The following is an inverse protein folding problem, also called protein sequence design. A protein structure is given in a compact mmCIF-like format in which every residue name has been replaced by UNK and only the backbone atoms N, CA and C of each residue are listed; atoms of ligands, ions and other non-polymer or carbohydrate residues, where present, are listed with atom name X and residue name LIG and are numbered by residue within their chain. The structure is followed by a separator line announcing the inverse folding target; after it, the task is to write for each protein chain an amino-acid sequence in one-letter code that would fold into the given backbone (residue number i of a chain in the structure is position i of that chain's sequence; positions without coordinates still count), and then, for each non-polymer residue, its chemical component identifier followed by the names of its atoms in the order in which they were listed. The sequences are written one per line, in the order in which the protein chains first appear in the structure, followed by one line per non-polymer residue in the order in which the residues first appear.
data_IF_572651947200
#
_entry.id   IF_572651947200
#
_cell.length_a   1.000
_cell.length_b   1.000
_cell.length_c   1.000
_cell.angle_alpha   90.00
_cell.angle_beta   90.00
_cell.angle_gamma   90.00
#
_symmetry.space_group_name_H-M   'P 1'
#
loop_
_entity.id
_entity.type
_entity.pdbx_description
1 polymer ?
#
# COMPACT_ATOMS: atom_id res chain seq x y z
N UNK A 1 -17.45 -4.39 14.20
CA UNK A 1 -17.74 -3.90 12.87
C UNK A 1 -17.50 -2.62 12.29
N UNK A 2 -18.09 -1.60 13.00
CA UNK A 2 -17.50 0.37 12.57
C UNK A 2 -16.79 0.00 12.69
N UNK A 3 -15.74 -0.09 14.12
CA UNK A 3 -14.38 0.08 14.22
C UNK A 3 -13.49 -0.01 12.86
N UNK A 4 -13.44 -1.33 12.71
CA UNK A 4 -13.05 -1.89 11.30
C UNK A 4 -13.09 -0.96 10.24
N UNK A 5 -14.17 -0.58 9.91
CA UNK A 5 -14.56 -0.01 8.49
C UNK A 5 -14.04 1.41 8.42
N UNK A 6 -13.94 2.25 9.70
CA UNK A 6 -13.25 3.28 10.15
C UNK A 6 -11.56 3.46 9.84
N UNK A 7 -10.85 2.37 10.26
CA UNK A 7 -9.74 1.53 10.42
C UNK A 7 -9.16 1.89 8.69
N UNK A 8 -9.89 1.31 8.03
CA UNK A 8 -9.45 0.99 6.40
C UNK A 8 -10.34 2.20 5.67
N UNK A 9 -10.27 2.91 5.98
CA UNK A 9 -10.90 4.55 5.33
C UNK A 9 -10.11 5.51 5.74
N UNK A 10 -9.57 5.77 7.10
CA UNK A 10 -8.91 6.81 8.13
C UNK A 10 -7.19 5.93 7.98
N UNK A 11 -6.74 4.88 7.73
CA UNK A 11 -5.61 4.92 7.96
C UNK A 11 -4.71 5.31 6.78
N UNK A 12 -5.01 4.60 5.64
CA UNK A 12 -4.39 5.05 4.04
C UNK A 12 -4.48 6.76 4.10
N UNK A 13 -5.31 7.13 4.56
CA UNK A 13 -5.60 8.51 4.53
C UNK A 13 -4.11 9.47 5.41
N UNK A 14 -4.30 8.75 6.72
CA UNK A 14 -3.26 9.33 7.93
C UNK A 14 -1.77 9.04 6.94
N UNK A 15 -1.92 7.62 6.67
CA UNK A 15 -0.16 7.34 5.84
C UNK A 15 0.03 7.89 4.75
N UNK A 16 -0.53 8.37 3.91
CA UNK A 16 -0.34 9.31 2.95
C UNK A 16 -0.06 10.36 3.21
N UNK A 17 -0.72 11.51 4.40
CA UNK A 17 -0.34 12.47 4.94
C UNK A 17 1.20 12.80 5.57
N UNK A 18 1.65 11.50 6.28
CA UNK A 18 2.69 11.00 6.74
C UNK A 18 3.76 10.84 5.60
N UNK A 19 3.50 10.75 4.77
CA UNK A 19 4.38 10.16 2.93
C UNK A 19 4.82 11.41 2.58
N UNK A 20 3.49 12.26 2.27
CA UNK A 20 3.98 13.46 1.79
C UNK A 20 4.78 14.42 2.19
N UNK A 21 4.05 14.24 4.19
CA UNK A 21 4.76 15.66 4.97
C UNK A 21 6.32 14.97 4.62
N UNK A 22 6.88 13.93 4.85
CA UNK A 22 7.92 13.21 5.03
C UNK A 22 8.69 13.80 3.80
N UNK A 23 8.19 13.67 3.11
CA UNK A 23 8.85 14.34 1.34
C UNK A 23 9.03 15.92 1.45
N UNK A 24 8.11 16.73 1.55
CA UNK A 24 8.09 17.87 2.12
C UNK A 24 9.32 18.00 3.09
N UNK A 25 9.46 17.87 4.24
CA UNK A 25 10.30 18.20 5.45
C UNK A 25 12.03 17.60 4.73
N UNK A 26 11.74 16.53 3.78
CA UNK A 26 13.15 16.22 3.09
C UNK A 26 13.48 17.06 2.19
N UNK A 27 12.67 17.59 0.93
CA UNK A 27 12.38 17.99 -0.19
C UNK A 27 13.06 19.55 0.42
N UNK A 28 12.64 20.28 1.23
CA UNK A 28 13.19 21.55 1.78
C UNK A 28 13.96 21.74 3.20
N UNK A 29 14.93 20.60 2.80
CA UNK A 29 16.22 20.46 3.93
C UNK A 29 17.20 20.94 2.77
N UNK A 30 18.53 21.08 3.10
CA UNK A 30 19.75 21.18 2.97
C UNK A 30 20.51 19.80 2.40
N UNK A 31 19.63 18.85 2.17
CA UNK A 31 20.10 17.59 1.50
C UNK A 31 19.64 17.97 0.07
N UNK A 32 20.56 17.77 -0.85
CA UNK A 32 20.46 18.16 -2.29
C UNK A 32 19.99 16.59 -3.24
N UNK A 33 20.80 15.26 -2.74
CA UNK A 33 20.81 13.85 -3.46
C UNK A 33 20.45 13.59 -2.21
N UNK A 34 19.72 12.11 -2.84
CA UNK A 34 18.97 11.66 -1.56
C UNK A 34 19.34 9.82 -2.18
N UNK A 35 19.24 8.77 -1.68
CA UNK A 35 18.95 7.49 -2.03
C UNK A 35 17.71 7.17 -2.61
N UNK A 36 17.80 6.42 -4.13
CA UNK A 36 16.53 6.02 -4.67
C UNK A 36 16.07 4.49 -4.65
N UNK A 37 17.75 3.86 -4.57
CA UNK A 37 17.26 2.46 -4.67
C UNK A 37 18.41 1.64 -3.78
N UNK A 38 18.58 0.31 -3.64
CA UNK A 38 19.05 -0.80 -2.50
C UNK A 38 19.43 -1.90 -3.70
N UNK A 39 20.27 -2.48 -3.52
CA UNK A 39 21.03 -3.69 -4.22
C UNK A 39 19.87 -4.74 -3.20
N UNK A 40 20.27 -6.01 -3.59
CA UNK A 40 20.08 -7.39 -2.89
C UNK A 40 20.73 -7.25 -1.22
N UNK A 41 21.60 -6.78 -1.20
CA UNK A 41 22.46 -6.80 -0.08
C UNK A 41 22.15 -6.07 0.70
N UNK A 42 20.66 -5.33 0.16
CA UNK A 42 20.80 -3.43 0.96
C UNK A 42 21.33 -2.73 1.11
N UNK A 43 22.42 -2.21 0.23
CA UNK A 43 23.22 -1.41 -0.06
C UNK A 43 22.38 -0.37 -1.37
N UNK A 44 22.76 1.08 -1.05
CA UNK A 44 22.40 1.76 -1.81
C UNK A 44 23.32 2.26 -2.86
N UNK A 45 22.45 1.41 -4.14
CA UNK A 45 23.12 1.66 -5.37
C UNK A 45 22.96 2.67 -6.39
N UNK A 46 22.00 3.48 -6.05
CA UNK A 46 21.50 4.58 -6.55
C UNK A 46 21.00 5.93 -5.77
N UNK A 47 21.16 7.32 -6.15
CA UNK A 47 21.08 8.16 -5.93
C UNK A 47 20.60 9.24 -7.10
N UNK A 48 19.38 10.37 -5.88
CA UNK A 48 19.35 11.19 -7.68
C UNK A 48 17.97 12.18 -6.54
N UNK A 49 17.94 13.36 -6.95
CA UNK A 49 17.22 14.88 -6.58
C UNK A 49 16.50 14.18 -5.50
N UNK A 50 16.79 14.92 -4.41
CA UNK A 50 15.66 15.24 -3.14
C UNK A 50 13.92 15.22 -3.55
N UNK A 51 13.60 15.87 -4.59
CA UNK A 51 12.64 16.17 -5.21
C UNK A 51 11.63 14.47 -5.91
N UNK A 52 12.54 13.69 -5.80
CA UNK A 52 12.25 12.44 -6.92
C UNK A 52 11.32 11.51 -5.56
N UNK A 53 11.41 11.69 -4.24
CA UNK A 53 11.11 11.70 -3.12
C UNK A 53 9.14 11.08 -2.99
N UNK A 54 8.95 12.26 -3.49
CA UNK A 54 7.58 12.77 -4.06
C UNK A 54 6.71 12.00 -4.86
N UNK A 55 7.65 11.05 -5.95
CA UNK A 55 7.32 9.80 -6.50
C UNK A 55 6.61 8.33 -6.04
N UNK A 56 7.25 8.44 -4.87
CA UNK A 56 6.56 7.29 -3.94
C UNK A 56 5.52 7.50 -3.26
N UNK A 57 4.59 8.39 -2.53
CA UNK A 57 3.63 9.03 -2.08
C UNK A 57 2.66 9.30 -3.34
N UNK A 58 2.95 9.89 -4.26
CA UNK A 58 2.63 9.96 -5.55
C UNK A 58 1.80 8.88 -6.15
N UNK A 59 2.85 7.56 -6.13
CA UNK A 59 1.95 5.98 -6.56
C UNK A 59 1.09 5.91 -5.90
N UNK A 60 1.71 6.17 -4.23
CA UNK A 60 0.65 5.58 -3.54
C UNK A 60 -0.80 6.24 -3.51
N UNK A 61 -1.10 7.69 -3.67
CA UNK A 61 -2.32 8.58 -3.39
C UNK A 61 -2.71 7.41 -5.31
N UNK A 62 -2.05 7.35 -6.42
CA UNK A 62 -2.95 6.91 -7.35
C UNK A 62 -3.56 5.18 -7.42
N UNK A 63 -2.71 4.85 -6.34
CA UNK A 63 -3.00 3.46 -5.68
C UNK A 63 -4.33 3.07 -5.09
N UNK A 64 -4.41 4.40 -4.10
CA UNK A 64 -5.12 4.70 -2.99
C UNK A 64 -6.79 5.11 -3.96
N UNK A 65 -6.24 5.52 -4.77
CA UNK A 65 -7.55 6.01 -5.71
C UNK A 65 -7.79 5.22 -6.67
N UNK A 66 -7.42 4.27 -6.98
CA UNK A 66 -7.95 3.52 -7.73
C UNK A 66 -8.45 2.30 -6.92
N UNK A 67 -8.21 1.95 -6.16
CA UNK A 67 -8.52 0.92 -4.92
C UNK A 67 -10.25 1.93 -4.34
N UNK A 68 -9.97 2.89 -3.72
CA UNK A 68 -11.16 3.74 -3.58
C UNK A 68 -12.45 3.40 -4.11
N UNK A 69 -11.97 3.56 -5.69
CA UNK A 69 -12.40 3.20 -7.15
C UNK A 69 -13.38 2.21 -7.03
N UNK A 70 -12.51 0.73 -6.93
CA UNK A 70 -12.64 -0.24 -7.28
C UNK A 70 -14.19 -0.45 -5.90
N UNK A 71 -13.55 -0.71 -5.00
CA UNK A 71 -14.57 -0.70 -3.51
C UNK A 71 -15.73 0.18 -3.59
N UNK A 72 -15.96 0.88 -5.13
CA UNK A 72 -17.28 1.67 -5.01
C UNK A 72 -18.07 0.57 -6.71
N UNK A 73 -17.22 -0.16 -6.58
CA UNK A 73 -17.78 -0.82 -8.53
C UNK A 73 -17.34 -2.11 -8.14
N UNK A 74 -17.79 -2.55 -7.26
CA UNK A 74 -17.43 -4.10 -7.02
C UNK A 74 -18.41 -5.30 -8.14
N UNK A 75 -19.45 -4.53 -9.03
CA UNK A 75 -19.44 -5.24 -10.51
C UNK A 75 -18.59 -5.63 -11.13
N UNK A 76 -17.63 -4.64 -10.79
CA UNK A 76 -16.65 -5.01 -12.06
C UNK A 76 -15.57 -6.19 -11.78
N UNK A 77 -15.97 -6.95 -10.86
CA UNK A 77 -14.60 -7.97 -9.94
C UNK A 77 -15.52 -9.37 -11.20
N UNK A 78 -14.39 -9.83 -11.21
CA UNK A 78 -14.47 -11.18 -11.90
C UNK A 78 -14.59 -12.47 -10.28
N UNK A 79 -16.00 -12.57 -10.34
CA UNK A 79 -16.07 -13.71 -8.97
C UNK A 79 -16.51 -14.97 -9.55
N UNK A 80 -16.35 -15.89 -8.79
CA UNK A 80 -16.16 -17.31 -9.74
C UNK A 80 -18.21 -17.65 -9.02
N UNK A 81 -18.49 -18.84 -9.51
CA UNK A 81 -19.77 -19.11 -9.61
C UNK A 81 -20.20 -20.38 -8.29
N UNK A 82 -20.00 -19.18 -7.36
CA UNK A 82 -20.48 -19.68 -6.47
C UNK A 82 -21.91 -20.41 -6.27
N UNK A 83 -22.05 -21.24 -5.45
CA UNK A 83 -23.53 -22.25 -5.28
C UNK A 83 -23.66 -21.64 -3.41
N UNK A 84 -22.47 -21.51 -2.98
CA UNK A 84 -22.75 -21.14 -1.76
C UNK A 84 -23.07 -19.45 -1.45
N UNK A 85 -22.67 -18.72 -1.75
CA UNK A 85 -22.75 -17.43 -1.47
C UNK A 85 -23.70 -16.28 -2.56
N UNK A 86 -24.35 -16.14 -2.67
CA UNK A 86 -24.69 -15.00 -3.33
C UNK A 86 -24.32 -13.84 -3.92
N UNK A 87 -24.25 -13.21 -5.24
CA UNK A 87 -23.43 -12.29 -5.77
C UNK A 87 -23.41 -11.03 -4.97
N UNK A 88 -24.20 -10.90 -4.11
CA UNK A 88 -23.98 -9.40 -3.14
C UNK A 88 -23.45 -10.04 -2.11
N UNK A 89 -23.33 -11.23 -1.46
CA UNK A 89 -22.35 -11.84 -0.33
C UNK A 89 -20.64 -11.70 -0.86
N UNK A 90 -20.46 -11.93 -2.50
CA UNK A 90 -19.02 -12.19 -3.14
C UNK A 90 -18.91 -10.93 -3.10
N UNK A 91 -19.89 -9.68 -3.53
CA UNK A 91 -19.05 -8.11 -3.94
C UNK A 91 -19.02 -7.62 -2.52
N UNK A 92 -19.53 -8.15 -1.39
CA UNK A 92 -19.26 -7.64 -0.33
C UNK A 92 -17.57 -7.98 0.69
N UNK A 93 -17.61 -9.76 -0.08
CA UNK A 93 -16.29 -10.05 0.09
C UNK A 93 -14.94 -9.71 -0.76
N UNK A 94 -15.01 -9.41 -1.68
CA UNK A 94 -14.63 -8.66 -2.13
C UNK A 94 -13.62 -7.51 -2.10
N UNK A 95 -15.00 -6.43 -1.57
CA UNK A 95 -14.65 -5.25 -1.66
C UNK A 95 -13.80 -5.13 -0.06
N UNK A 96 -13.85 -5.97 0.98
CA UNK A 96 -13.80 -5.91 1.82
C UNK A 96 -11.57 -6.63 1.51
N UNK A 97 -11.49 -7.37 0.54
CA UNK A 97 -10.34 -7.68 0.44
C UNK A 97 -9.41 -6.66 -0.47
N UNK A 98 -10.32 -5.81 -1.12
CA UNK A 98 -9.22 -4.84 -2.08
C UNK A 98 -9.46 -3.74 -0.57
N UNK A 99 -10.01 -3.08 0.11
CA UNK A 99 -10.07 -2.43 1.07
C UNK A 99 -8.72 -3.04 1.90
N UNK A 100 -8.01 -4.41 2.36
CA UNK A 100 -7.15 -4.38 2.87
C UNK A 100 -5.63 -4.37 2.04
N UNK A 101 -6.24 -4.59 0.93
CA UNK A 101 -4.96 -4.40 -0.35
C UNK A 101 -4.84 -3.10 0.12
N UNK A 102 -5.75 -1.98 -0.13
CA UNK A 102 -5.28 -0.69 -0.48
C UNK A 102 -4.66 -0.14 1.28
N UNK A 103 -5.00 -0.80 1.80
CA UNK A 103 -4.41 -0.06 3.35
C UNK A 103 -2.95 -0.59 3.62
N UNK A 104 -2.38 -2.20 3.08
CA UNK A 104 -1.21 -2.92 3.15
C UNK A 104 -0.57 -2.08 2.15
N UNK A 105 -1.03 -2.11 1.18
CA UNK A 105 0.32 -1.31 -0.17
C UNK A 105 0.17 0.06 0.29
N UNK A 106 -0.77 1.19 0.64
CA UNK A 106 -0.46 2.22 1.01
C UNK A 106 0.63 2.48 2.36
N UNK A 107 0.67 1.66 3.16
CA UNK A 107 1.54 1.51 4.38
C UNK A 107 2.95 1.00 4.19
N UNK A 108 2.89 -0.02 2.72
CA UNK A 108 4.10 -0.32 2.44
C UNK A 108 4.82 0.71 1.95
N UNK A 109 4.13 1.23 0.89
CA UNK A 109 4.93 2.35 -0.34
C UNK A 109 5.48 3.81 1.00
N UNK A 110 5.11 3.85 1.94
CA UNK A 110 5.58 5.47 2.48
C UNK A 110 6.18 4.39 3.91
N UNK A 111 6.10 3.80 3.96
CA UNK A 111 7.02 2.74 4.74
C UNK A 111 8.49 2.77 4.06
N UNK A 112 8.36 2.14 2.92
CA UNK A 112 9.58 1.86 2.03
C UNK A 112 10.49 3.27 1.44
N UNK A 113 9.35 4.22 1.34
CA UNK A 113 9.94 5.62 0.95
C UNK A 113 10.54 6.29 2.44
N UNK A 114 10.37 6.23 3.43
CA UNK A 114 10.71 6.77 4.86
C UNK A 114 11.66 5.60 5.24
N UNK A 115 11.89 4.33 4.86
CA UNK A 115 13.29 3.59 5.43
C UNK A 115 14.27 3.94 4.29
N UNK A 116 14.25 3.77 2.39
CA UNK A 116 14.92 4.12 1.83
C UNK A 116 15.82 5.83 2.39
N UNK A 117 15.51 6.60 3.38
CA UNK A 117 15.89 7.72 3.62
C UNK A 117 16.38 7.75 5.19
N UNK A 118 16.23 6.56 5.92
CA UNK A 118 16.78 6.70 7.52
C UNK A 118 17.40 5.28 7.77
N UNK A 119 17.38 3.74 6.62
CA UNK A 119 18.19 2.80 7.14
C UNK A 119 17.29 2.21 6.15
N UNK A 120 18.22 2.74 5.14
CA UNK A 120 18.16 1.32 3.28
C UNK A 120 18.29 0.11 3.66
N UNK A 121 19.40 -0.56 4.41
CA UNK A 121 19.71 -1.52 5.01
C UNK A 121 18.46 -2.47 5.21
N UNK A 122 17.32 -1.58 6.30
CA UNK A 122 16.86 -2.18 6.53
C UNK A 122 15.25 -2.89 5.52
N UNK A 123 15.16 -2.26 4.70
CA UNK A 123 13.98 -1.70 3.18
C UNK A 123 13.55 -3.25 3.09
N UNK A 124 14.57 -3.82 2.70
CA UNK A 124 14.41 -5.26 2.07
C UNK A 124 13.86 -5.95 2.88
N UNK A 125 14.42 -6.20 4.54
CA UNK A 125 14.06 -7.26 5.41
C UNK A 125 12.42 -6.74 5.89
N UNK A 126 12.08 -5.27 5.96
CA UNK A 126 10.96 -4.65 6.19
C UNK A 126 9.42 -5.25 4.93
N UNK A 127 10.02 -5.05 4.17
CA UNK A 127 8.82 -5.62 2.86
C UNK A 127 8.44 -6.41 2.57
N UNK A 128 9.44 -7.96 3.07
CA UNK A 128 8.63 -9.13 3.07
C UNK A 128 7.65 -9.46 3.79
N UNK A 129 8.04 -9.36 4.94
CA UNK A 129 6.24 -9.44 5.98
C UNK A 129 5.47 -8.71 5.37
N UNK A 130 5.24 -7.59 4.30
CA UNK A 130 3.88 -7.27 3.88
C UNK A 130 3.71 -8.05 2.71
N UNK A 131 4.76 -8.29 1.60
CA UNK A 131 4.38 -9.51 0.85
C UNK A 131 3.53 -10.18 1.12
N UNK A 132 4.44 -11.08 2.60
CA UNK A 132 3.89 -11.91 3.00
C UNK A 132 1.75 -11.91 3.32
N UNK A 133 1.81 -10.64 3.98
CA UNK A 133 0.51 -10.02 4.55
C UNK A 133 -0.36 -10.20 3.60
N UNK A 134 0.05 -9.85 2.14
CA UNK A 134 -0.48 -9.51 0.62
C UNK A 134 -1.04 -10.43 0.47
N UNK A 135 0.16 -11.48 -0.03
CA UNK A 135 -0.26 -13.25 0.23
C UNK A 135 -1.12 -13.96 0.95
N UNK A 136 -0.95 -13.53 2.56
CA UNK A 136 -2.17 -14.31 2.99
C UNK A 136 -3.34 -13.78 3.23
N UNK A 137 -3.53 -12.34 2.73
CA UNK A 137 -4.86 -11.67 3.06
C UNK A 137 -5.60 -12.40 1.28
N UNK A 138 -4.84 -12.45 0.18
CA UNK A 138 -5.05 -13.02 -0.95
C UNK A 138 -5.78 -14.37 -0.73
N UNK A 139 -5.20 -15.07 -0.68
CA UNK A 139 -5.62 -16.64 0.13
C UNK A 139 -7.03 -16.85 1.01
N UNK A 140 -6.88 -16.16 1.67
CA UNK A 140 -7.91 -16.28 2.71
C UNK A 140 -9.04 -15.94 2.31
N UNK A 141 -8.81 -14.56 1.48
CA UNK A 141 -10.40 -14.05 0.78
C UNK A 141 -11.00 -15.32 -0.16
N UNK A 142 -10.12 -15.50 -0.92
CA UNK A 142 -9.85 -16.49 -2.26
C UNK A 142 -10.64 -17.65 -1.61
N UNK A 143 -10.25 -18.37 -0.57
CA UNK A 143 -10.96 -19.17 0.79
C UNK A 143 -12.16 -19.04 0.93
N UNK A 144 -12.21 -17.91 1.18
CA UNK A 144 -13.74 -17.11 1.82
C UNK A 144 -14.97 -17.30 0.56
N UNK A 145 -14.57 -17.12 -0.79
CA UNK A 145 -15.33 -17.68 -1.82
C UNK A 145 -15.52 -18.27 -2.32
N UNK A 146 -15.17 -19.76 -1.61
CA UNK A 146 -14.97 -21.07 -1.88
C UNK A 146 -15.91 -21.85 -1.23
#
# INVERSE_FOLDING_TARGET
MILNIIIKKVLPILTLGIGFSFAIIVGFSNVEIIPLHINIHGEVDNYGSKWELFILPAIALLIYLLMWWLERNPQLYNFPNSKKHSRKEQEKIGVELISWLKVITVLMLVLIEILLIVKPDLVLWTTLPFVALLLYVCIKYKLKLL
#
